data_IF_600701433189
#
_entry.id   IF_600701433189
#
_cell.length_a   1.000
_cell.length_b   1.000
_cell.length_c   1.000
_cell.angle_alpha   90.00
_cell.angle_beta   90.00
_cell.angle_gamma   90.00
#
_symmetry.space_group_name_H-M   'P 1'
#
loop_
_entity.id
_entity.type
_entity.pdbx_description
1 polymer ?
#
# COMPACT_ATOMS: atom_id res chain seq x y z
N UNK A 1 -3.41 4.42 -9.99
CA UNK A 1 -1.91 3.68 -10.18
C UNK A 1 -1.88 2.25 -11.04
N UNK A 2 -1.12 1.99 -11.95
CA UNK A 2 -0.88 0.77 -12.68
C UNK A 2 0.22 0.39 -12.63
N UNK A 3 0.84 -1.05 -12.40
CA UNK A 3 2.18 -1.22 -12.57
C UNK A 3 2.65 -2.53 -13.84
N UNK A 4 3.50 -2.37 -14.56
CA UNK A 4 4.20 -3.31 -15.27
C UNK A 4 3.70 -2.42 -16.83
N UNK A 5 4.50 -2.95 -17.64
CA UNK A 5 4.96 -2.05 -18.88
C UNK A 5 3.42 -1.94 -19.72
N UNK A 6 2.56 -3.28 -19.54
CA UNK A 6 1.52 -3.90 -20.27
C UNK A 6 0.12 -2.05 -19.73
N UNK A 7 0.78 -1.77 -18.78
CA UNK A 7 -0.24 -1.16 -18.12
C UNK A 7 -0.40 0.85 -18.42
N UNK A 8 0.51 0.63 -19.13
CA UNK A 8 1.12 2.43 -19.65
C UNK A 8 0.01 2.69 -20.75
N UNK A 9 -0.31 2.04 -21.54
CA UNK A 9 -0.91 2.08 -23.09
C UNK A 9 -2.67 2.22 -22.43
N UNK A 10 -2.75 1.10 -21.63
CA UNK A 10 -4.34 1.40 -20.76
C UNK A 10 -4.09 2.42 -20.19
N UNK A 11 -3.49 2.90 -19.58
CA UNK A 11 -3.73 4.07 -18.56
C UNK A 11 -3.70 5.67 -19.43
N UNK A 12 -2.58 5.31 -20.46
CA UNK A 12 -2.74 6.72 -21.51
C UNK A 12 -4.14 6.83 -22.18
N UNK A 13 -5.03 5.36 -22.24
CA UNK A 13 -6.09 5.76 -23.20
C UNK A 13 -7.20 5.88 -21.97
N UNK A 14 -7.24 5.57 -21.07
CA UNK A 14 -8.12 5.89 -19.85
C UNK A 14 -7.90 7.85 -19.61
N UNK A 15 -6.84 7.78 -19.72
CA UNK A 15 -6.11 9.16 -19.24
C UNK A 15 -6.76 10.45 -20.68
N UNK A 16 -6.83 9.74 -21.81
CA UNK A 16 -7.34 10.48 -22.76
C UNK A 16 -8.83 10.32 -23.35
N UNK A 17 -9.71 9.38 -22.69
CA UNK A 17 -11.08 9.14 -22.93
C UNK A 17 -11.61 9.46 -21.90
N UNK A 18 -11.32 10.37 -20.69
CA UNK A 18 -11.96 10.80 -19.66
C UNK A 18 -12.31 12.19 -19.74
N UNK A 19 -13.19 12.73 -20.19
CA UNK A 19 -13.86 13.73 -19.97
C UNK A 19 -14.91 14.22 -18.92
N UNK A 20 -15.13 13.80 -17.89
CA UNK A 20 -15.63 13.56 -16.78
C UNK A 20 -15.68 12.45 -15.88
N UNK A 21 -15.94 12.57 -14.41
CA UNK A 21 -16.27 12.40 -13.56
C UNK A 21 -17.44 12.16 -13.15
N UNK A 22 -17.98 10.75 -12.61
CA UNK A 22 -19.16 10.19 -11.73
C UNK A 22 -18.67 9.69 -10.60
N UNK A 23 -19.32 10.82 -9.74
CA UNK A 23 -19.01 10.33 -8.00
C UNK A 23 -20.17 10.14 -7.64
N UNK A 24 -20.58 8.59 -7.20
CA UNK A 24 -22.09 8.92 -6.56
C UNK A 24 -23.36 9.78 -6.68
N UNK A 25 -23.24 9.59 -8.57
CA UNK A 25 -24.24 10.26 -9.33
C UNK A 25 -23.93 11.80 -9.60
N UNK A 26 -22.77 12.38 -8.99
CA UNK A 26 -22.56 13.82 -9.39
C UNK A 26 -21.59 13.88 -10.33
N UNK A 27 -21.78 14.43 -11.76
CA UNK A 27 -21.01 14.45 -12.93
C UNK A 27 -20.33 16.00 -12.59
N UNK A 28 -18.78 15.88 -12.75
CA UNK A 28 -17.73 16.56 -12.47
C UNK A 28 -16.96 16.51 -14.05
N UNK A 29 -17.03 17.99 -14.74
CA UNK A 29 -16.69 17.84 -15.90
C UNK A 29 -15.37 18.57 -16.41
N UNK A 30 -14.73 19.96 -14.98
CA UNK A 30 -14.16 21.08 -15.33
C UNK A 30 -12.74 19.65 -14.51
N UNK A 31 -12.14 19.05 -15.08
CA UNK A 31 -10.93 18.04 -14.49
C UNK A 31 -9.75 18.59 -15.23
N UNK A 32 -8.89 18.65 -14.15
CA UNK A 32 -7.84 18.85 -14.73
C UNK A 32 -7.09 17.28 -14.67
N UNK A 33 -6.27 16.89 -15.61
CA UNK A 33 -5.75 15.57 -15.06
C UNK A 33 -4.18 15.47 -15.83
N UNK A 34 -3.43 15.17 -14.84
CA UNK A 34 -2.12 14.97 -15.20
C UNK A 34 -1.50 12.92 -14.87
N UNK A 35 -0.26 12.68 -15.46
CA UNK A 35 -0.04 11.33 -15.68
C UNK A 35 1.05 11.34 -15.57
N UNK A 36 1.87 10.75 -14.96
CA UNK A 36 3.48 10.93 -14.45
C UNK A 36 3.94 9.15 -14.25
N UNK A 37 5.00 8.77 -15.20
CA UNK A 37 5.07 7.58 -15.73
C UNK A 37 6.82 7.40 -15.51
N UNK A 38 7.00 6.32 -14.96
CA UNK A 38 8.66 6.56 -14.50
C UNK A 38 8.64 4.89 -13.73
N UNK A 39 9.76 5.10 -13.97
CA UNK A 39 10.68 3.47 -13.76
C UNK A 39 11.45 3.54 -12.31
N UNK A 40 11.03 2.68 -11.81
CA UNK A 40 11.69 2.28 -10.19
C UNK A 40 11.24 0.65 -9.36
N UNK A 41 12.46 0.55 -9.14
CA UNK A 41 12.57 -0.79 -8.48
C UNK A 41 12.52 -0.94 -7.41
N UNK A 42 11.55 -2.48 -6.89
CA UNK A 42 11.86 -2.69 -5.89
C UNK A 42 13.18 -3.42 -5.65
N UNK A 43 13.70 -3.06 -3.93
CA UNK A 43 15.10 -3.73 -4.03
C UNK A 43 15.13 -4.18 -2.29
N UNK A 44 15.43 -5.63 -2.25
CA UNK A 44 16.16 -5.72 -0.95
C UNK A 44 17.10 -5.23 -0.54
N UNK A 45 17.55 -4.86 0.61
CA UNK A 45 18.65 -4.26 1.39
C UNK A 45 18.89 -4.65 2.42
N UNK A 46 20.64 -5.05 2.54
CA UNK A 46 20.69 -5.83 4.03
C UNK A 46 21.55 -4.25 4.88
N UNK A 47 21.57 -3.12 4.72
CA UNK A 47 22.39 -2.15 5.39
C UNK A 47 21.72 -1.01 5.97
N UNK A 48 20.22 -1.13 5.23
CA UNK A 48 19.25 0.40 4.88
C UNK A 48 17.97 -0.21 5.34
N UNK A 49 17.52 1.00 6.00
CA UNK A 49 16.25 0.77 6.35
C UNK A 49 15.74 2.49 5.67
N UNK A 50 14.50 1.88 5.10
CA UNK A 50 13.70 3.09 4.86
C UNK A 50 12.35 3.35 5.53
N UNK A 51 12.25 4.32 5.65
CA UNK A 51 11.04 4.77 6.23
C UNK A 51 9.73 5.56 5.23
N UNK A 52 8.66 4.93 5.70
CA UNK A 52 7.09 5.12 4.96
C UNK A 52 6.15 5.43 5.90
N UNK A 53 5.18 6.26 5.10
CA UNK A 53 4.02 6.83 5.67
C UNK A 53 2.48 6.15 4.97
N UNK A 54 1.91 5.41 5.76
CA UNK A 54 0.68 6.04 5.15
C UNK A 54 0.17 6.93 4.97
N UNK A 55 -0.73 7.41 3.61
CA UNK A 55 -1.23 8.24 3.60
C UNK A 55 -2.63 8.22 2.85
N UNK A 56 -3.24 6.93 3.56
CA UNK A 56 -4.53 6.56 3.46
C UNK A 56 -4.45 4.85 4.60
N UNK A 57 -5.63 5.21 4.90
CA UNK A 57 -5.97 4.22 6.34
C UNK A 57 -5.29 2.94 5.68
N UNK A 58 -4.74 1.94 6.94
CA UNK A 58 -4.09 0.57 6.49
C UNK A 58 -4.66 0.02 7.33
N UNK A 59 -5.30 -1.28 6.56
CA UNK A 59 -6.25 -2.85 6.94
C UNK A 59 -5.22 -3.80 6.94
N UNK A 60 -4.47 -3.91 7.85
CA UNK A 60 -3.78 -5.26 8.17
C UNK A 60 -4.13 -7.10 8.52
N UNK A 61 -4.97 -6.53 9.04
CA UNK A 61 -5.51 -7.84 10.02
C UNK A 61 -6.83 -8.38 9.04
N UNK A 62 -6.88 -9.39 8.97
CA UNK A 62 -8.01 -10.27 8.37
C UNK A 62 -8.61 -10.70 10.00
N UNK A 63 -10.10 -11.47 9.79
CA UNK A 63 -10.72 -11.96 11.37
C UNK A 63 -9.87 -12.52 12.01
N UNK A 64 -9.13 -13.65 11.47
CA UNK A 64 -8.10 -14.84 12.09
C UNK A 64 -7.24 -13.89 12.61
N UNK A 65 -6.32 -13.27 11.92
CA UNK A 65 -5.39 -12.28 12.47
C UNK A 65 -5.54 -11.28 13.80
N UNK A 66 -6.56 -10.37 13.48
CA UNK A 66 -7.36 -9.32 14.24
C UNK A 66 -7.71 -10.56 15.65
N UNK A 67 -8.09 -11.39 15.98
CA UNK A 67 -8.42 -12.10 16.81
C UNK A 67 -6.91 -12.14 17.38
N UNK A 68 -6.15 -12.45 17.26
CA UNK A 68 -4.57 -13.23 17.54
C UNK A 68 -3.96 -11.39 18.03
N UNK A 69 -4.27 -10.40 17.34
CA UNK A 69 -3.71 -9.10 17.31
C UNK A 69 -4.23 -8.66 19.16
N UNK A 70 -5.57 -9.01 19.22
CA UNK A 70 -6.55 -8.45 20.52
C UNK A 70 -5.53 -9.58 21.61
N UNK A 71 -5.14 -10.66 21.68
CA UNK A 71 -4.54 -11.33 22.15
C UNK A 71 -3.05 -11.54 22.81
N UNK A 72 -2.42 -10.54 21.55
CA UNK A 72 -0.89 -10.11 21.28
C UNK A 72 -0.15 -11.19 21.07
N UNK A 73 -0.80 -12.39 20.65
CA UNK A 73 0.07 -13.37 19.41
C UNK A 73 0.19 -13.12 18.24
N UNK A 74 0.27 -11.46 17.62
CA UNK A 74 0.31 -11.42 16.48
C UNK A 74 0.35 -10.07 16.22
N UNK A 75 1.31 -9.22 15.89
CA UNK A 75 1.85 -7.43 15.70
C UNK A 75 2.06 -7.22 14.29
N UNK A 76 1.72 -6.05 14.38
CA UNK A 76 1.89 -5.31 13.34
C UNK A 76 3.33 -5.38 12.10
N UNK A 77 4.52 -5.70 13.13
CA UNK A 77 5.63 -6.04 11.82
C UNK A 77 4.96 -7.23 11.57
N UNK A 78 4.52 -7.76 12.21
CA UNK A 78 4.43 -9.29 11.37
C UNK A 78 3.64 -9.11 10.24
N UNK A 79 2.48 -8.33 10.49
CA UNK A 79 1.30 -8.15 9.39
C UNK A 79 1.92 -7.09 8.15
N UNK A 80 2.51 -6.42 8.14
CA UNK A 80 3.36 -5.91 7.18
C UNK A 80 4.18 -6.32 6.62
N UNK A 81 5.05 -7.31 7.52
CA UNK A 81 5.79 -8.37 6.87
C UNK A 81 5.43 -9.21 5.82
N UNK A 82 4.16 -9.81 5.61
CA UNK A 82 3.27 -10.44 5.23
C UNK A 82 3.34 -9.79 4.06
N UNK A 83 2.59 -9.06 4.18
CA UNK A 83 1.55 -7.80 3.06
C UNK A 83 2.85 -7.47 2.08
N UNK A 84 4.51 -7.00 2.79
CA UNK A 84 5.14 -7.16 1.71
C UNK A 84 5.53 -8.59 0.91
N UNK A 85 5.37 -9.45 1.53
CA UNK A 85 5.65 -10.77 1.02
C UNK A 85 4.94 -11.20 -0.21
N UNK A 86 3.12 -10.57 0.24
CA UNK A 86 2.46 -10.88 -0.95
C UNK A 86 2.75 -10.09 -1.83
N UNK A 87 3.04 -8.89 -1.59
CA UNK A 87 3.57 -8.04 -3.32
C UNK A 87 4.97 -8.13 -3.89
N UNK A 88 5.62 -8.60 -3.37
CA UNK A 88 6.68 -9.19 -3.66
C UNK A 88 6.86 -10.70 -4.41
N UNK A 89 5.81 -11.63 -3.94
CA UNK A 89 5.12 -12.76 -4.50
C UNK A 89 4.36 -12.19 -5.92
N UNK A 90 3.00 -11.38 -5.50
CA UNK A 90 2.44 -10.83 -6.45
C UNK A 90 3.58 -10.01 -8.29
N UNK A 91 4.37 -9.99 -7.66
CA UNK A 91 5.17 -9.19 -8.83
C UNK A 91 6.45 -10.22 -9.08
N UNK A 92 6.17 -11.89 -8.68
CA UNK A 92 7.10 -12.52 -9.45
C UNK A 92 8.17 -12.26 -8.59
N UNK A 93 8.76 -11.19 -7.57
CA UNK A 93 10.15 -10.94 -7.24
C UNK A 93 10.20 -12.13 -5.57
N UNK A 94 11.71 -12.84 -6.03
CA UNK A 94 11.96 -13.74 -4.79
C UNK A 94 12.89 -13.53 -4.32
N UNK A 95 12.93 -13.90 -2.85
CA UNK A 95 14.24 -13.20 -1.91
C UNK A 95 14.54 -14.75 -1.54
N UNK A 96 16.40 -14.33 -2.02
CA UNK A 96 17.17 -15.47 -1.16
C UNK A 96 16.59 -16.13 0.16
N UNK A 97 17.29 -17.05 0.47
CA UNK A 97 16.74 -17.93 1.70
C UNK A 97 17.33 -17.08 3.00
N UNK A 98 18.35 -16.15 2.87
CA UNK A 98 19.12 -15.89 3.44
C UNK A 98 19.08 -14.08 3.73
N UNK A 99 18.13 -13.57 2.58
CA UNK A 99 17.56 -12.21 3.01
C UNK A 99 16.35 -12.16 3.94
N UNK A 100 16.62 -11.62 5.24
CA UNK A 100 15.54 -11.48 5.95
C UNK A 100 14.88 -10.02 5.98
N UNK A 101 13.55 -10.09 6.44
CA UNK A 101 13.05 -8.70 6.10
C UNK A 101 12.81 -8.12 7.38
N UNK A 102 13.14 -7.11 7.92
CA UNK A 102 13.08 -6.36 9.41
C UNK A 102 11.90 -4.91 8.88
N UNK A 103 10.87 -5.24 9.89
CA UNK A 103 10.06 -4.16 9.68
C UNK A 103 10.04 -3.92 11.05
N UNK A 104 10.09 -2.21 11.22
CA UNK A 104 9.50 -1.72 12.84
C UNK A 104 8.06 -1.00 12.52
N UNK A 105 7.33 -0.07 12.92
CA UNK A 105 6.29 0.45 13.19
C UNK A 105 5.78 1.12 14.16
N UNK A 106 5.28 2.94 13.78
CA UNK A 106 4.94 3.61 14.64
C UNK A 106 3.29 3.82 14.13
N UNK A 107 2.60 3.09 14.41
CA UNK A 107 0.63 3.09 13.86
C UNK A 107 0.05 3.36 14.96
N UNK A 108 -1.10 3.93 14.47
CA UNK A 108 -1.95 3.93 15.31
C UNK A 108 -3.10 4.11 15.11
N UNK A 109 -4.37 3.58 15.77
CA UNK A 109 -5.19 3.02 15.59
C UNK A 109 -6.10 4.24 14.84
N UNK A 110 -6.72 4.58 14.21
CA UNK A 110 -7.65 5.23 13.45
C UNK A 110 -9.04 4.98 13.63
N UNK A 111 -10.00 5.97 14.06
CA UNK A 111 -11.43 5.35 14.38
C UNK A 111 -12.29 6.20 13.10
N UNK A 112 -12.02 5.85 11.37
CA UNK A 112 -12.86 6.23 10.75
C UNK A 112 -13.83 4.92 10.28
N UNK A 113 -14.97 5.37 11.03
CA UNK A 113 -15.92 4.10 10.61
C UNK A 113 -15.82 3.83 9.24
N UNK A 114 -15.31 2.60 8.84
CA UNK A 114 -15.46 1.78 7.81
C UNK A 114 -16.88 1.60 7.55
N UNK A 115 -17.78 2.51 7.19
CA UNK A 115 -19.84 2.03 6.76
C UNK A 115 -19.42 0.33 6.50
N UNK A 116 -19.84 -0.83 7.34
CA UNK A 116 -20.13 -2.00 7.33
C UNK A 116 -19.78 -3.33 7.99
N UNK A 117 -18.36 -2.60 8.43
CA UNK A 117 -17.36 -4.23 8.75
C UNK A 117 -16.84 -3.33 10.19
N UNK A 118 -16.42 -3.95 10.97
CA UNK A 118 -15.47 -4.37 12.11
C UNK A 118 -14.00 -4.81 11.55
N UNK A 119 -13.53 -3.55 11.18
CA UNK A 119 -11.53 -3.39 10.22
C UNK A 119 -11.31 -2.65 11.08
N UNK A 120 -10.43 -2.47 12.09
CA UNK A 120 -9.49 -1.52 12.97
C UNK A 120 -8.68 -0.90 11.64
N UNK A 121 -8.57 0.24 11.49
CA UNK A 121 -7.73 0.70 10.62
C UNK A 121 -6.64 1.18 11.45
N UNK A 122 -5.29 1.71 10.56
CA UNK A 122 -4.05 2.54 11.40
C UNK A 122 -3.78 3.38 10.22
N UNK A 123 -2.52 4.46 10.98
CA UNK A 123 -1.85 4.98 10.15
C UNK A 123 -0.69 5.48 10.93
N UNK A 124 0.12 6.18 10.32
CA UNK A 124 1.21 6.38 11.17
C UNK A 124 2.19 5.44 9.87
N UNK A 125 3.43 5.38 10.68
CA UNK A 125 4.99 5.19 9.95
C UNK A 125 5.36 3.52 9.83
N UNK A 126 6.27 3.11 9.17
CA UNK A 126 6.21 1.81 8.99
C UNK A 126 8.23 1.76 8.51
N UNK A 127 8.88 1.22 9.28
CA UNK A 127 10.32 1.03 8.77
C UNK A 127 10.60 -0.55 8.26
N UNK A 128 11.35 -0.39 7.07
CA UNK A 128 11.48 -1.89 6.67
C UNK A 128 12.80 -1.54 5.64
N UNK A 129 13.63 -2.83 5.31
CA UNK A 129 14.99 -2.96 4.58
C UNK A 129 14.67 -3.26 3.28
N UNK A 130 13.50 -3.33 2.83
CA UNK A 130 12.60 -3.08 1.32
C UNK A 130 12.44 -1.34 0.33
N UNK A 131 12.72 -1.39 -0.25
CA UNK A 131 13.10 -0.21 -1.17
C UNK A 131 11.56 -0.52 -1.83
N UNK A 132 10.71 0.97 -1.81
CA UNK A 132 9.01 0.59 -2.67
C UNK A 132 9.32 1.79 -3.05
N UNK A 133 8.77 2.08 -4.43
CA UNK A 133 8.30 3.30 -4.87
C UNK A 133 7.24 3.80 -4.43
N UNK A 134 6.72 5.17 -4.53
CA UNK A 134 5.66 6.06 -4.08
C UNK A 134 4.74 5.59 -4.90
N UNK A 135 3.55 5.27 -3.14
CA UNK A 135 1.94 4.74 -3.81
C UNK A 135 1.39 3.29 -4.00
N UNK A 136 2.93 2.85 -3.66
CA UNK A 136 2.37 1.47 -3.47
C UNK A 136 1.31 0.69 -1.88
N UNK A 137 0.55 0.36 -2.14
CA UNK A 137 -0.25 -0.32 -1.25
C UNK A 137 0.06 -1.26 -0.22
N UNK A 138 -0.11 -1.69 0.69
CA UNK A 138 -0.40 -2.86 1.52
C UNK A 138 -1.65 -3.26 2.30
N UNK A 139 -1.63 -4.31 2.87
CA UNK A 139 -3.24 -4.83 2.62
C UNK A 139 -4.18 -5.36 2.23
N UNK A 140 -5.46 -5.23 3.44
CA UNK A 140 -6.50 -5.39 2.51
C UNK A 140 -6.96 -4.24 1.83
N UNK A 141 -8.11 -4.55 0.88
CA UNK A 141 -8.73 -3.26 0.02
C UNK A 141 -7.78 -2.64 -0.85
N UNK A 142 -6.57 -2.79 -1.43
CA UNK A 142 -5.57 -2.03 -2.10
C UNK A 142 -6.35 -1.33 -3.23
N UNK A 143 -6.92 -2.28 -3.80
CA UNK A 143 -7.69 -1.43 -5.08
C UNK A 143 -8.70 -0.22 -5.05
N UNK A 144 -9.56 0.05 -3.78
CA UNK A 144 -9.52 1.01 -3.41
C UNK A 144 -8.70 2.22 -2.65
N UNK A 145 -7.77 1.91 -2.91
CA UNK A 145 -6.38 2.78 -2.22
C UNK A 145 -6.31 2.56 -1.03
N UNK A 146 -6.74 1.41 0.07
CA UNK A 146 -6.26 1.72 1.33
C UNK A 146 -4.94 0.94 1.47
N UNK A 147 -4.28 1.57 2.75
CA UNK A 147 -2.76 1.38 2.92
C UNK A 147 -1.65 1.98 1.68
N UNK A 148 -1.84 3.00 1.50
CA UNK A 148 -1.04 3.46 0.24
C UNK A 148 -0.31 4.21 1.00
N UNK A 149 1.10 4.28 0.56
CA UNK A 149 1.93 5.13 1.43
C UNK A 149 3.42 5.38 0.61
N UNK A 150 4.06 6.19 1.13
CA UNK A 150 4.89 7.49 0.34
C UNK A 150 5.95 7.09 1.63
N UNK A 151 7.11 7.41 0.51
CA UNK A 151 8.91 7.71 1.80
C UNK A 151 8.21 8.73 1.98
N UNK A 152 8.99 8.89 3.13
CA UNK A 152 9.36 10.11 4.10
C UNK A 152 10.44 10.48 3.52
N UNK A 153 10.54 11.85 3.08
CA UNK A 153 12.25 12.38 2.50
C UNK A 153 12.31 12.61 3.68
N UNK A 154 13.89 13.09 3.64
CA UNK A 154 14.55 13.92 5.04
C UNK A 154 15.00 15.58 4.13
#
# INVERSE_FOLDING_TARGET
MGIGEDVTEINKKIFEDIDYLDIDGNLIFDIQKEIEIFEDEIEFTRNKIYEYRFVTPYLPLNEKNFSKYLKREYTLEQAITNNILEVLKGLGIWLEKENKIYVSTDLQITSRDLKNVNMIAFIGTFYTNIKFPDYFSLGKRKSLGYGTFVKVEK
#
